data_IF_570140906425
#
_entry.id   IF_570140906425
#
_cell.length_a   1.000
_cell.length_b   1.000
_cell.length_c   1.000
_cell.angle_alpha   90.00
_cell.angle_beta   90.00
_cell.angle_gamma   90.00
#
_symmetry.space_group_name_H-M   'P 1'
#
loop_
_entity.id
_entity.type
_entity.pdbx_description
1 polymer ?
#
# COMPACT_ATOMS: atom_id res chain seq x y z
N UNK A 1 11.53 15.06 14.78
CA UNK A 1 10.63 15.68 16.15
C UNK A 1 11.04 16.83 16.55
N UNK A 2 12.29 17.19 17.08
CA UNK A 2 13.54 18.71 17.54
C UNK A 2 13.39 19.23 15.90
N UNK A 3 13.41 18.54 14.73
CA UNK A 3 13.96 19.44 13.51
C UNK A 3 12.36 20.11 12.92
N UNK A 4 11.21 18.96 12.91
CA UNK A 4 9.85 19.40 12.75
C UNK A 4 9.23 20.56 14.07
N UNK A 5 10.13 20.94 15.15
CA UNK A 5 9.35 21.82 16.01
C UNK A 5 10.07 23.06 15.78
N UNK A 6 11.52 23.06 15.07
CA UNK A 6 12.11 24.21 14.72
C UNK A 6 12.09 24.47 13.28
N UNK A 7 11.30 23.88 12.84
CA UNK A 7 10.87 24.89 11.59
C UNK A 7 9.98 25.72 11.28
N UNK A 8 9.63 27.10 11.34
CA UNK A 8 9.22 28.29 11.16
C UNK A 8 8.23 27.86 10.56
N UNK A 9 8.27 27.25 9.35
CA UNK A 9 7.31 26.82 8.08
C UNK A 9 6.14 26.54 8.73
N UNK A 10 4.62 27.06 8.14
CA UNK A 10 3.26 26.36 8.53
C UNK A 10 3.17 25.02 8.07
N UNK A 11 3.95 24.19 7.32
CA UNK A 11 3.71 22.88 6.83
C UNK A 11 3.38 21.77 8.00
N UNK A 12 2.80 21.26 7.34
CA UNK A 12 2.33 19.96 8.52
C UNK A 12 3.05 18.59 8.22
N UNK A 13 3.60 18.87 9.88
CA UNK A 13 4.71 17.81 9.87
C UNK A 13 3.45 16.15 10.51
N UNK A 14 3.61 15.26 10.14
CA UNK A 14 3.08 13.55 10.78
C UNK A 14 3.84 12.84 11.04
N UNK A 15 4.37 12.69 12.20
CA UNK A 15 4.75 11.75 13.37
C UNK A 15 3.75 10.22 13.14
N UNK A 16 4.32 9.33 12.68
CA UNK A 16 3.61 7.89 12.42
C UNK A 16 4.13 7.15 13.66
N UNK A 17 3.51 6.62 14.11
CA UNK A 17 4.09 6.16 15.47
C UNK A 17 3.32 4.26 15.17
N UNK A 18 3.77 3.31 14.35
CA UNK A 18 3.65 1.73 14.35
C UNK A 18 3.92 1.19 15.14
N UNK A 19 3.18 0.76 15.77
CA UNK A 19 3.57 -0.39 16.81
C UNK A 19 2.20 -0.82 17.81
N UNK A 20 2.47 -1.87 18.82
CA UNK A 20 1.66 -2.39 19.81
C UNK A 20 1.62 -1.03 21.04
N UNK A 21 1.27 -0.48 21.87
CA UNK A 21 0.71 0.29 22.50
C UNK A 21 1.38 -0.54 24.04
N UNK A 22 2.28 -0.34 25.02
CA UNK A 22 2.70 -0.55 26.25
C UNK A 22 2.43 0.44 27.10
N UNK A 23 1.88 -0.08 28.40
CA UNK A 23 1.38 1.06 29.29
C UNK A 23 2.60 2.21 29.99
N UNK A 24 4.13 1.57 29.69
CA UNK A 24 5.08 2.38 30.43
C UNK A 24 4.83 3.61 29.24
N UNK A 25 5.14 3.81 28.07
CA UNK A 25 5.80 4.45 26.74
C UNK A 25 4.00 4.97 26.63
N UNK A 26 3.26 5.12 26.62
CA UNK A 26 2.23 6.03 26.45
C UNK A 26 1.82 6.59 27.84
N UNK A 27 2.24 6.11 28.93
CA UNK A 27 1.95 7.02 29.99
C UNK A 27 3.07 8.47 30.02
N UNK A 28 4.06 7.69 29.24
CA UNK A 28 5.27 9.24 29.55
C UNK A 28 4.49 10.03 27.69
N UNK A 29 3.75 9.43 27.02
CA UNK A 29 2.86 10.51 26.22
C UNK A 29 1.91 11.68 26.65
N UNK A 30 1.52 11.43 27.72
CA UNK A 30 0.75 12.06 28.43
C UNK A 30 0.71 13.62 28.31
N UNK A 31 1.48 14.08 28.48
CA UNK A 31 1.58 15.42 27.81
C UNK A 31 1.58 16.21 26.94
N UNK A 32 2.29 14.84 25.64
CA UNK A 32 2.39 15.47 24.70
C UNK A 32 0.56 15.31 23.81
N UNK A 33 -0.29 14.19 24.61
CA UNK A 33 -1.53 14.07 23.89
C UNK A 33 -2.26 14.88 24.72
N UNK A 34 -2.26 15.55 25.60
CA UNK A 34 -2.68 16.93 26.34
C UNK A 34 -3.07 18.27 25.77
N UNK A 35 -3.43 18.52 26.18
CA UNK A 35 -3.87 20.60 25.54
C UNK A 35 -2.81 21.22 25.79
N UNK A 36 -1.52 20.37 26.85
CA UNK A 36 -0.06 20.85 26.75
C UNK A 36 0.82 21.13 25.89
N UNK A 37 0.31 20.07 24.98
CA UNK A 37 1.40 19.29 23.88
C UNK A 37 2.72 19.48 23.81
N UNK A 38 3.28 19.08 24.68
CA UNK A 38 4.96 18.84 24.99
C UNK A 38 5.44 17.66 25.60
N UNK A 39 6.41 17.22 24.71
CA UNK A 39 7.24 16.12 25.27
C UNK A 39 8.52 16.83 26.19
N UNK A 40 8.31 16.05 27.29
CA UNK A 40 8.71 15.74 28.71
C UNK A 40 9.96 14.85 28.00
N UNK A 41 11.14 15.16 28.50
CA UNK A 41 12.36 14.18 28.70
C UNK A 41 12.87 14.20 30.10
N UNK A 42 13.26 12.93 30.14
CA UNK A 42 13.45 12.55 31.34
C UNK A 42 14.82 13.19 31.88
N UNK A 43 15.90 14.33 30.68
CA UNK A 43 16.59 15.11 30.94
C UNK A 43 16.18 15.91 32.03
N UNK A 44 14.45 16.43 31.81
CA UNK A 44 14.34 17.49 32.11
C UNK A 44 13.79 18.68 31.18
N UNK A 45 14.40 18.42 29.77
CA UNK A 45 14.16 18.99 29.06
C UNK A 45 12.48 18.91 28.43
N UNK A 46 12.70 20.31 28.33
CA UNK A 46 10.90 20.17 27.62
C UNK A 46 10.51 20.46 26.19
N UNK A 47 9.95 20.20 25.39
CA UNK A 47 10.09 20.45 23.33
C UNK A 47 8.59 20.92 23.65
N UNK A 48 8.13 22.23 23.51
CA UNK A 48 6.57 22.33 23.41
C UNK A 48 6.43 21.92 21.51
N UNK A 49 5.36 21.31 21.24
CA UNK A 49 4.78 21.01 20.15
C UNK A 49 4.28 21.89 19.47
N UNK A 50 4.25 22.45 18.37
CA UNK A 50 3.81 23.46 17.19
C UNK A 50 2.47 23.11 16.90
N UNK A 51 1.41 23.64 16.74
CA UNK A 51 -0.09 23.56 16.45
C UNK A 51 0.07 22.52 14.76
N UNK A 52 1.42 22.50 13.89
CA UNK A 52 1.23 22.42 12.96
C UNK A 52 1.73 20.62 12.34
N UNK A 53 2.15 20.41 13.92
CA UNK A 53 2.58 18.86 14.33
C UNK A 53 1.40 17.83 14.35
N UNK A 54 1.13 17.23 13.70
CA UNK A 54 0.09 15.63 14.36
C UNK A 54 1.05 14.22 14.48
N UNK A 55 0.35 13.60 15.43
CA UNK A 55 0.61 12.44 15.75
C UNK A 55 -0.04 11.05 15.64
N UNK A 56 -0.30 10.49 14.73
CA UNK A 56 -0.92 8.65 14.22
C UNK A 56 -0.06 7.94 15.16
N UNK A 57 -1.43 7.01 16.02
CA UNK A 57 -0.85 5.81 16.68
C UNK A 57 -1.52 4.72 15.83
N UNK A 58 -0.60 3.96 14.95
CA UNK A 58 -1.09 2.65 14.30
C UNK A 58 -0.78 1.76 15.10
N UNK A 59 -2.34 1.15 16.02
CA UNK A 59 -2.49 0.01 17.37
C UNK A 59 -3.33 -0.89 17.03
N UNK A 60 -2.77 -2.18 17.30
CA UNK A 60 -3.71 -3.16 16.95
C UNK A 60 -4.79 -3.13 17.85
N UNK A 61 -4.80 -3.06 19.46
CA UNK A 61 -5.56 -2.73 20.11
C UNK A 61 -4.85 -2.30 21.24
N UNK A 62 -5.68 -1.66 22.68
CA UNK A 62 -5.60 -0.53 23.08
C UNK A 62 -6.00 -1.18 25.03
N UNK A 63 -5.97 -2.62 24.98
CA UNK A 63 -6.12 -3.02 26.01
C UNK A 63 -5.22 -3.24 27.21
N UNK A 64 -4.06 -2.37 27.23
CA UNK A 64 -3.22 -1.82 27.99
C UNK A 64 -2.94 -0.20 28.61
N UNK A 65 -3.89 0.41 27.19
CA UNK A 65 -4.24 1.79 27.57
C UNK A 65 -5.07 2.36 28.51
N UNK A 66 -5.39 3.04 29.09
CA UNK A 66 -5.85 3.65 30.46
C UNK A 66 -6.97 4.84 29.87
N UNK A 67 -8.46 4.61 30.31
CA UNK A 67 -9.82 5.36 29.27
C UNK A 67 -9.21 6.90 29.37
N UNK A 68 -8.85 7.28 30.48
CA UNK A 68 -8.28 8.67 30.23
C UNK A 68 -7.11 9.27 29.44
N UNK A 69 -6.52 8.28 28.98
CA UNK A 69 -5.53 8.60 27.90
C UNK A 69 -6.08 8.56 26.69
N UNK A 70 -6.76 7.54 26.24
CA UNK A 70 -7.84 7.38 24.66
C UNK A 70 -8.74 8.46 24.89
N UNK A 71 -9.46 8.77 25.80
CA UNK A 71 -10.27 9.88 25.82
C UNK A 71 -9.46 11.36 25.17
N UNK A 72 -8.34 11.01 25.37
CA UNK A 72 -7.71 12.55 24.81
C UNK A 72 -7.25 12.42 23.16
N UNK A 73 -7.61 11.42 22.68
CA UNK A 73 -7.20 10.75 21.13
C UNK A 73 -8.64 10.96 20.41
N UNK A 74 -8.48 11.16 19.20
CA UNK A 74 -9.35 10.93 17.62
C UNK A 74 -9.23 9.64 17.25
N UNK A 75 -10.19 8.52 17.73
CA UNK A 75 -10.01 6.95 18.17
C UNK A 75 -11.06 6.64 15.86
N UNK A 76 -10.37 6.42 15.14
CA UNK A 76 -10.35 5.40 14.21
C UNK A 76 -10.49 4.03 14.30
N UNK A 77 -11.33 3.29 13.95
CA UNK A 77 -11.92 1.89 14.28
C UNK A 77 -11.65 1.45 12.56
N UNK A 78 -10.47 0.31 12.47
CA UNK A 78 -10.79 0.01 10.74
C UNK A 78 -10.99 -1.58 11.35
N UNK A 79 -11.98 -2.15 10.79
CA UNK A 79 -12.47 -3.59 10.86
C UNK A 79 -11.91 -4.08 9.34
N UNK A 80 -11.02 -5.14 9.38
CA UNK A 80 -10.22 -5.75 8.49
C UNK A 80 -11.09 -5.84 7.36
N UNK A 81 -12.40 -6.48 7.70
CA UNK A 81 -13.40 -7.49 6.37
C UNK A 81 -13.97 -6.40 5.53
N UNK A 82 -14.34 -5.35 6.57
CA UNK A 82 -15.34 -4.10 5.53
C UNK A 82 -14.28 -3.28 5.10
N UNK A 83 -13.19 -2.73 5.77
CA UNK A 83 -11.99 -1.34 5.14
C UNK A 83 -11.23 -1.61 4.23
N UNK A 84 -11.01 -3.22 4.18
CA UNK A 84 -9.89 -3.83 3.15
C UNK A 84 -10.38 -5.04 2.71
N UNK A 85 -11.04 -5.31 1.55
CA UNK A 85 -12.15 -6.13 0.96
C UNK A 85 -10.95 -6.98 0.55
N UNK A 86 -11.20 -8.43 1.24
CA UNK A 86 -9.95 -9.53 0.63
C UNK A 86 -9.76 -9.02 -1.20
N UNK A 87 -10.95 -9.15 -1.95
CA UNK A 87 -11.14 -9.12 -3.03
C UNK A 87 -9.60 -7.92 -3.30
N UNK A 88 -9.87 -6.45 -3.06
CA UNK A 88 -8.98 -5.55 -3.21
C UNK A 88 -7.48 -6.46 -3.17
N UNK A 89 -6.98 -6.68 -2.03
CA UNK A 89 -5.87 -7.63 -1.52
C UNK A 89 -5.65 -8.37 -3.05
N UNK A 90 -6.18 -9.43 -3.03
CA UNK A 90 -6.08 -10.08 -4.09
C UNK A 90 -5.70 -9.47 -5.60
N UNK A 91 -6.74 -8.28 -5.98
CA UNK A 91 -6.83 -7.36 -7.09
C UNK A 91 -5.51 -6.31 -7.23
N UNK A 92 -5.00 -6.44 -6.08
CA UNK A 92 -3.71 -5.63 -5.73
C UNK A 92 -2.10 -6.30 -6.02
N UNK A 93 -2.54 -7.65 -5.04
CA UNK A 93 -1.75 -8.68 -5.80
C UNK A 93 -1.72 -9.08 -7.16
N UNK A 94 -2.91 -9.61 -7.71
CA UNK A 94 -2.33 -10.00 -9.31
C UNK A 94 -1.86 -8.62 -10.01
N UNK A 95 -2.48 -7.40 -9.78
CA UNK A 95 -1.60 -6.50 -10.71
C UNK A 95 -0.12 -6.08 -10.18
N UNK A 96 0.05 -6.53 -9.16
CA UNK A 96 1.67 -6.22 -9.32
C UNK A 96 2.10 -7.50 -10.04
N UNK A 97 1.75 -8.45 -9.87
CA UNK A 97 2.12 -10.04 -10.42
C UNK A 97 1.98 -9.14 -12.19
N UNK A 98 1.04 -8.61 -12.40
CA UNK A 98 1.19 -8.25 -13.64
C UNK A 98 1.84 -7.01 -14.23
N UNK A 99 2.85 -6.74 -13.44
CA UNK A 99 4.12 -5.39 -14.07
C UNK A 99 4.76 -5.93 -13.69
N UNK A 100 5.24 -7.27 -13.39
CA UNK A 100 6.21 -7.95 -13.49
C UNK A 100 6.48 -9.11 -14.56
N UNK A 101 5.45 -9.41 -14.68
CA UNK A 101 5.04 -10.38 -16.27
C UNK A 101 3.90 -9.58 -16.76
N UNK A 102 4.67 -8.52 -17.48
CA UNK A 102 4.06 -7.84 -18.64
C UNK A 102 4.48 -8.96 -20.38
N UNK A 103 3.66 -9.61 -19.76
CA UNK A 103 2.95 -10.48 -21.33
C UNK A 103 3.00 -9.56 -22.64
N UNK A 104 2.47 -8.34 -22.29
CA UNK A 104 2.21 -7.76 -23.28
C UNK A 104 3.60 -6.93 -23.91
N UNK A 105 4.68 -7.09 -23.39
CA UNK A 105 6.17 -6.79 -23.68
C UNK A 105 6.72 -8.01 -24.05
N UNK A 106 6.62 -9.21 -23.80
CA UNK A 106 6.96 -10.59 -24.11
C UNK A 106 5.88 -11.08 -25.46
N UNK A 107 4.91 -10.06 -25.88
CA UNK A 107 4.50 -10.13 -27.67
C UNK A 107 5.48 -8.95 -28.37
N UNK A 108 5.98 -8.00 -27.45
CA UNK A 108 6.24 -7.07 -28.56
C UNK A 108 7.97 -7.22 -28.15
N UNK A 109 8.53 -8.20 -27.74
CA UNK A 109 9.77 -8.76 -27.86
C UNK A 109 10.26 -9.45 -29.55
N UNK A 110 10.81 -8.67 -30.58
CA UNK A 110 11.00 -8.75 -31.69
C UNK A 110 11.69 -10.22 -31.87
N UNK A 111 11.78 -11.69 -31.23
CA UNK A 111 11.92 -12.52 -31.48
C UNK A 111 10.56 -13.57 -31.35
N UNK A 112 10.03 -13.00 -30.36
CA UNK A 112 8.70 -13.40 -30.24
C UNK A 112 7.97 -13.20 -31.52
N UNK A 113 8.08 -11.73 -31.51
CA UNK A 113 7.33 -11.05 -33.37
C UNK A 113 7.58 -12.07 -34.06
N UNK A 114 8.93 -12.41 -34.69
CA UNK A 114 9.33 -13.11 -35.67
C UNK A 114 9.08 -14.23 -35.18
N UNK A 115 9.08 -15.24 -34.51
CA UNK A 115 8.00 -16.50 -34.24
C UNK A 115 7.09 -17.07 -34.53
N UNK A 116 6.22 -15.68 -34.39
CA UNK A 116 4.50 -15.56 -34.71
C UNK A 116 4.30 -15.49 -35.84
N UNK A 117 4.89 -14.29 -36.67
CA UNK A 117 4.54 -14.20 -37.96
C UNK A 117 5.50 -15.87 -39.16
N UNK A 118 6.18 -16.33 -38.72
CA UNK A 118 6.99 -17.40 -39.11
C UNK A 118 6.62 -18.72 -38.58
N UNK A 119 5.99 -18.79 -37.78
CA UNK A 119 5.16 -19.92 -37.17
C UNK A 119 4.10 -20.19 -36.82
N UNK A 120 2.63 -20.53 -37.41
CA UNK A 120 1.51 -20.61 -36.98
C UNK A 120 0.91 -20.97 -35.55
N UNK A 121 2.02 -21.11 -35.04
CA UNK A 121 2.04 -21.99 -33.54
C UNK A 121 2.75 -22.15 -32.47
N UNK A 122 2.60 -21.15 -31.37
CA UNK A 122 3.40 -20.91 -29.82
C UNK A 122 3.10 -22.03 -29.62
N UNK A 123 4.69 -22.75 -29.35
CA UNK A 123 4.76 -24.13 -28.48
C UNK A 123 4.97 -23.09 -27.03
N UNK A 124 4.32 -23.42 -26.01
CA UNK A 124 4.44 -22.67 -24.35
C UNK A 124 5.01 -23.99 -23.78
N UNK A 125 6.15 -23.88 -23.12
CA UNK A 125 6.44 -24.46 -22.07
C UNK A 125 6.19 -25.33 -21.48
N UNK A 126 7.03 -26.55 -21.04
CA UNK A 126 5.59 -27.50 -20.30
C UNK A 126 4.95 -27.62 -19.00
N UNK A 127 5.58 -26.74 -18.39
CA UNK A 127 4.85 -26.38 -16.44
C UNK A 127 4.31 -24.93 -17.20
N UNK A 128 3.67 -24.59 -18.32
CA UNK A 128 3.06 -23.00 -18.46
C UNK A 128 1.46 -23.49 -18.00
N UNK A 129 0.77 -23.20 -17.29
CA UNK A 129 -1.04 -23.98 -16.91
C UNK A 129 -1.78 -23.40 -18.96
N UNK A 130 -1.98 -24.47 -18.99
CA UNK A 130 -2.82 -24.36 -20.80
C UNK A 130 -4.28 -24.30 -19.98
N UNK A 131 -5.08 -23.12 -19.76
CA UNK A 131 -6.17 -22.86 -19.74
C UNK A 131 -6.71 -22.45 -20.77
N UNK A 132 -6.29 -23.22 -22.16
CA UNK A 132 -7.03 -23.01 -23.41
C UNK A 132 -8.02 -23.73 -23.77
N UNK A 133 -9.44 -23.07 -23.39
CA UNK A 133 -10.43 -23.96 -24.00
C UNK A 133 -10.60 -24.40 -24.87
N UNK A 134 -10.83 -25.70 -25.15
CA UNK A 134 -10.82 -27.03 -25.72
C UNK A 134 -12.02 -27.07 -27.04
N UNK A 135 -13.21 -25.96 -26.72
CA UNK A 135 -14.20 -26.14 -27.41
C UNK A 135 -14.22 -24.47 -28.65
N UNK A 136 -13.54 -23.82 -28.53
CA UNK A 136 -12.48 -23.19 -29.55
C UNK A 136 -11.13 -23.50 -30.23
N UNK A 137 -11.41 -24.00 -31.47
CA UNK A 137 -10.22 -24.35 -32.02
C UNK A 137 -9.15 -23.67 -32.05
N UNK A 138 -7.78 -24.25 -31.86
CA UNK A 138 -6.51 -23.78 -32.00
C UNK A 138 -6.29 -22.53 -33.35
N UNK A 139 -6.80 -21.58 -33.90
CA UNK A 139 -6.76 -20.36 -34.30
C UNK A 139 -7.07 -18.79 -33.35
N UNK A 140 -6.00 -18.85 -33.09
CA UNK A 140 -5.95 -16.89 -32.70
C UNK A 140 -5.58 -16.86 -34.47
N UNK A 141 -6.54 -17.15 -35.51
CA UNK A 141 -6.33 -15.77 -36.55
C UNK A 141 -6.16 -14.47 -36.46
N UNK A 142 -5.19 -13.92 -36.36
CA UNK A 142 -4.86 -12.43 -36.79
C UNK A 142 -5.96 -12.05 -37.50
N UNK A 143 -7.04 -11.60 -37.77
CA UNK A 143 -7.62 -11.16 -38.65
C UNK A 143 -7.21 -10.14 -39.41
N UNK A 144 -6.44 -10.17 -40.68
CA UNK A 144 -5.69 -9.52 -41.54
C UNK A 144 -6.85 -8.32 -41.95
N UNK A 145 -6.72 -6.72 -41.47
CA UNK A 145 -7.10 -5.90 -42.12
C UNK A 145 -6.95 -5.53 -43.66
N UNK A 146 -7.85 -5.64 -44.40
CA UNK A 146 -8.04 -5.64 -45.68
C UNK A 146 -8.12 -4.12 -45.91
N UNK A 147 -7.11 -3.76 -47.14
CA UNK A 147 -7.41 -2.27 -47.76
C UNK A 147 -8.53 -2.33 -48.27
N UNK A 148 -9.01 -1.69 -48.70
CA UNK A 148 -9.96 -0.86 -49.91
C UNK A 148 -10.49 -1.66 -50.69
N UNK A 149 -11.42 -2.56 -51.15
CA UNK A 149 -12.18 -1.39 -52.41
C UNK A 149 -13.95 -1.92 -52.44
N UNK A 150 -14.39 -0.60 -52.66
CA UNK A 150 -15.99 -0.74 -53.04
C UNK A 150 -17.48 -1.13 -52.23
#
# INVERSE_FOLDING_TARGET
MRECVRDENTQKYWIICDGPVYAVWIEDMNTVLDDSRKLCLASGEVIPLTPYLNMIFEVEDLRVAFPDIVSRCDMIYLEPSTTVPHSARTFSWIHSQMEINDVGNFIDEPRVRQSIENSRYIRLHPNVPRNINRVKGTHLGVQEVGKEDF
#
